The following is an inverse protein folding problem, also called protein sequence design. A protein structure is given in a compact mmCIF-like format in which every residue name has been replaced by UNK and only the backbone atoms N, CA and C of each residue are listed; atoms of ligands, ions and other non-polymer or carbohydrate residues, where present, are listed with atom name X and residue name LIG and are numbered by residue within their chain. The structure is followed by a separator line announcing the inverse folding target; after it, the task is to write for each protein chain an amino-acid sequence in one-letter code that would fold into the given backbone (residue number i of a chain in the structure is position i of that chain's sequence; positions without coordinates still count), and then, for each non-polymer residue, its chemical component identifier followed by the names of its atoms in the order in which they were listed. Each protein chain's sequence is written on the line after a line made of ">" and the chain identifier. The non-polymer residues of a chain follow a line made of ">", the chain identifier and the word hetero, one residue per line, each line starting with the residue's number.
data_IF_449009788684
#
_entry.id   IF_449009788684
#
_cell.length_a   1.000
_cell.length_b   1.000
_cell.length_c   1.000
_cell.angle_alpha   90.00
_cell.angle_beta   90.00
_cell.angle_gamma   90.00
#
_symmetry.space_group_name_H-M   'P 1'
#
loop_
_entity.id
_entity.type
_entity.pdbx_description
1 polymer ?
#
# COMPACT_ATOMS: atom_id res chain seq x y z
N UNK A 1 17.55 -8.49 -10.24
CA UNK A 1 19.59 -8.56 -9.38
C UNK A 1 19.10 -9.13 -8.59
N UNK A 2 20.16 -9.63 -7.86
CA UNK A 2 20.25 -9.93 -6.55
C UNK A 2 21.32 -9.55 -5.49
N UNK A 3 20.93 -9.59 -4.09
CA UNK A 3 21.52 -9.03 -3.21
C UNK A 3 22.39 -7.73 -3.32
N UNK A 4 21.34 -6.97 -3.45
CA UNK A 4 21.39 -5.58 -3.29
C UNK A 4 21.76 -4.30 -1.94
N UNK A 5 22.27 -3.58 -2.32
CA UNK A 5 22.73 -2.47 -1.12
C UNK A 5 22.71 -0.99 -1.48
N UNK A 6 21.18 -0.26 -1.02
CA UNK A 6 21.30 0.66 -1.09
C UNK A 6 21.78 1.72 -0.03
N UNK A 7 22.75 2.66 0.61
CA UNK A 7 23.36 2.87 1.88
C UNK A 7 23.33 4.65 1.87
N UNK A 8 22.85 5.32 2.80
CA UNK A 8 23.08 6.40 2.60
C UNK A 8 23.20 7.54 1.24
N UNK A 9 22.01 7.19 0.99
CA UNK A 9 22.00 7.81 -0.73
C UNK A 9 20.78 8.82 -0.89
N UNK A 10 20.72 10.26 -1.44
CA UNK A 10 19.38 10.89 -1.26
C UNK A 10 19.34 10.81 -2.69
N UNK A 11 17.71 10.78 -3.02
CA UNK A 11 17.54 10.83 -3.88
C UNK A 11 16.30 11.90 -4.33
N UNK A 12 16.23 12.93 -5.26
CA UNK A 12 15.72 13.94 -5.13
C UNK A 12 15.47 14.50 -6.45
N UNK A 13 14.09 14.91 -6.75
CA UNK A 13 13.29 15.53 -7.90
C UNK A 13 12.65 16.79 -7.31
N UNK A 14 12.03 17.41 -8.11
CA UNK A 14 10.99 18.72 -7.65
C UNK A 14 9.28 17.49 -7.46
N UNK A 15 8.75 18.03 -6.55
CA UNK A 15 7.93 17.26 -5.88
C UNK A 15 6.56 17.06 -6.72
N UNK A 16 6.76 18.07 -7.75
CA UNK A 16 4.83 18.24 -8.47
C UNK A 16 5.65 17.77 -10.04
N UNK A 17 6.68 17.11 -10.14
CA UNK A 17 7.31 16.35 -11.49
C UNK A 17 6.87 15.03 -11.94
N UNK A 18 5.87 14.70 -12.65
CA UNK A 18 5.56 13.54 -12.75
C UNK A 18 6.58 12.42 -13.13
N UNK A 19 6.24 10.82 -12.76
CA UNK A 19 6.71 10.17 -13.46
C UNK A 19 8.24 10.14 -12.71
N UNK A 20 8.50 10.40 -11.87
CA UNK A 20 9.77 10.86 -10.85
C UNK A 20 10.16 9.82 -9.61
N UNK A 21 10.08 8.13 -9.68
CA UNK A 21 9.94 7.32 -8.96
C UNK A 21 11.38 7.19 -8.38
N UNK A 22 11.28 6.83 -7.17
CA UNK A 22 12.64 7.57 -6.25
C UNK A 22 13.44 5.70 -6.89
N UNK A 23 13.17 4.94 -6.79
CA UNK A 23 13.71 3.20 -6.50
C UNK A 23 12.57 2.20 -6.81
N UNK A 24 13.03 1.28 -7.87
CA UNK A 24 12.33 0.67 -8.82
C UNK A 24 12.70 -0.50 -8.46
N UNK A 25 12.59 -1.51 -7.55
CA UNK A 25 13.44 -2.60 -7.24
C UNK A 25 12.55 -3.44 -8.16
N UNK A 26 12.70 -4.23 -9.30
CA UNK A 26 11.67 -5.13 -10.02
C UNK A 26 12.14 -6.59 -10.09
N UNK A 27 11.62 -7.24 -9.90
CA UNK A 27 11.97 -9.11 -9.68
C UNK A 27 13.56 -9.26 -9.02
N UNK A 28 13.41 -8.24 -7.94
CA UNK A 28 14.89 -8.46 -7.23
C UNK A 28 14.85 -9.33 -5.36
N UNK A 29 16.13 -9.34 -5.63
CA UNK A 29 16.05 -10.83 -4.31
C UNK A 29 17.46 -9.99 -3.19
N UNK A 30 16.75 -10.17 -2.40
CA UNK A 30 17.71 -9.84 -0.94
C UNK A 30 18.27 -8.33 -0.92
N UNK A 31 17.17 -7.45 -1.13
CA UNK A 31 17.28 -6.09 -1.20
C UNK A 31 17.36 -5.26 -0.01
N UNK A 32 18.61 -4.25 0.25
CA UNK A 32 18.59 -4.01 1.39
C UNK A 32 18.31 -1.88 1.23
N UNK A 33 17.74 -1.53 1.44
CA UNK A 33 17.60 -0.40 1.40
C UNK A 33 17.62 0.89 2.81
N UNK A 34 19.25 1.71 3.36
CA UNK A 34 19.03 1.91 4.60
C UNK A 34 19.71 3.36 4.43
N UNK A 35 19.24 4.13 5.47
CA UNK A 35 19.69 5.76 5.54
C UNK A 35 19.65 6.13 4.34
N UNK A 36 18.23 5.95 3.44
CA UNK A 36 18.14 7.06 2.39
C UNK A 36 17.21 7.84 2.56
N UNK A 37 17.26 8.71 1.68
CA UNK A 37 16.16 10.39 1.38
C UNK A 37 15.63 10.05 0.10
N UNK A 38 14.55 10.27 0.21
CA UNK A 38 13.85 10.45 -1.23
C UNK A 38 13.25 11.64 -0.91
N UNK A 39 13.33 12.65 -1.68
CA UNK A 39 11.84 13.16 -1.95
C UNK A 39 11.83 13.86 -3.44
N UNK A 40 10.51 13.76 -3.74
CA UNK A 40 10.46 12.67 -5.19
C UNK A 40 8.64 13.63 -5.50
N UNK A 41 8.62 13.48 -6.86
CA UNK A 41 6.88 14.11 -6.99
C UNK A 41 5.73 12.76 -8.05
N UNK A 42 7.02 11.37 -7.75
CA UNK A 42 5.72 9.99 -7.50
C UNK A 42 6.45 8.87 -6.77
N UNK A 43 6.30 7.59 -6.45
CA UNK A 43 6.67 6.89 -5.31
C UNK A 43 7.83 6.66 -5.12
N UNK A 44 8.16 7.24 -3.78
CA UNK A 44 9.67 7.08 -3.21
C UNK A 44 10.15 5.66 -3.52
N UNK A 45 9.90 4.56 -2.85
CA UNK A 45 10.04 3.13 -3.61
C UNK A 45 8.66 2.64 -3.87
N UNK A 46 8.86 2.17 -5.58
CA UNK A 46 7.95 0.92 -6.49
C UNK A 46 8.36 -0.24 -6.53
N UNK A 47 7.88 -1.00 -5.27
CA UNK A 47 8.74 -2.53 -5.40
C UNK A 47 7.36 -3.20 -6.11
N UNK A 48 8.20 -3.80 -7.56
CA UNK A 48 7.57 -4.19 -9.16
C UNK A 48 8.55 -5.60 -9.44
N UNK A 49 7.45 -6.39 -10.15
CA UNK A 49 7.66 -7.57 -10.63
C UNK A 49 7.13 -8.26 -11.84
N UNK A 50 7.11 -7.22 -12.84
CA UNK A 50 6.47 -7.49 -14.23
C UNK A 50 5.19 -7.02 -14.65
N UNK A 51 4.94 -6.71 -15.43
CA UNK A 51 3.67 -7.44 -16.29
C UNK A 51 3.29 -8.51 -16.45
N UNK A 52 1.82 -9.06 -16.56
CA UNK A 52 1.52 -9.81 -16.64
C UNK A 52 1.85 -11.10 -18.31
N UNK A 53 2.13 -10.52 -18.85
CA UNK A 53 2.35 -10.94 -19.99
C UNK A 53 4.14 -11.07 -20.06
N UNK A 54 4.83 -10.38 -19.28
CA UNK A 54 6.37 -10.80 -18.99
C UNK A 54 6.51 -11.73 -17.87
N UNK A 55 5.75 -11.96 -17.02
CA UNK A 55 5.73 -12.53 -15.78
C UNK A 55 5.04 -14.13 -16.53
N UNK A 56 4.45 -14.45 -17.49
CA UNK A 56 4.16 -15.68 -18.18
C UNK A 56 5.90 -16.41 -18.74
N UNK A 57 6.64 -15.44 -19.00
CA UNK A 57 7.77 -15.87 -19.60
C UNK A 57 8.84 -16.12 -18.16
N UNK A 58 8.60 -14.76 -17.16
CA UNK A 58 9.59 -14.77 -16.42
C UNK A 58 9.39 -14.39 -14.62
N UNK A 59 8.63 -15.58 -14.41
CA UNK A 59 7.90 -14.87 -12.70
C UNK A 59 8.95 -15.36 -12.21
N UNK A 60 9.08 -14.08 -12.03
CA UNK A 60 9.94 -13.44 -10.53
C UNK A 60 9.69 -12.70 -9.79
N UNK A 61 9.41 -13.01 -8.40
CA UNK A 61 8.97 -12.31 -7.68
C UNK A 61 10.37 -11.08 -7.16
N UNK A 62 9.92 -10.20 -6.90
CA UNK A 62 10.52 -9.41 -5.33
C UNK A 62 10.69 -9.64 -4.15
N UNK A 63 11.96 -10.07 -3.79
CA UNK A 63 11.80 -11.23 -2.05
C UNK A 63 12.76 -10.82 -1.55
N UNK A 64 12.45 -10.83 -0.32
CA UNK A 64 13.29 -10.19 0.77
C UNK A 64 13.77 -8.65 1.05
N UNK A 65 12.98 -7.95 0.90
CA UNK A 65 13.61 -6.43 0.77
C UNK A 65 13.22 -5.99 2.34
N UNK A 66 14.19 -5.07 2.65
CA UNK A 66 14.27 -4.58 3.81
C UNK A 66 14.61 -3.34 3.47
N UNK A 67 13.95 -2.41 3.84
CA UNK A 67 13.61 -0.57 4.17
C UNK A 67 14.08 -0.25 5.81
N UNK A 68 14.33 0.28 5.77
CA UNK A 68 14.66 0.81 7.31
C UNK A 68 15.68 1.95 7.31
N UNK A 69 15.56 2.92 8.59
CA UNK A 69 15.91 3.82 8.90
C UNK A 69 16.09 5.15 7.47
N UNK A 70 15.25 5.28 6.61
CA UNK A 70 15.00 5.82 5.78
C UNK A 70 14.02 7.21 6.00
N UNK A 71 14.13 8.25 5.43
CA UNK A 71 13.23 9.56 5.33
C UNK A 71 12.68 9.42 3.72
N UNK A 72 11.23 9.04 3.46
CA UNK A 72 10.26 9.44 2.57
C UNK A 72 9.44 10.78 2.59
N UNK A 73 9.89 11.88 1.42
CA UNK A 73 9.01 13.23 1.62
C UNK A 73 8.56 13.45 0.30
N UNK A 74 7.47 13.86 0.36
CA UNK A 74 6.66 13.85 -0.83
C UNK A 74 6.69 12.97 -1.96
N UNK A 75 5.70 13.10 -3.03
CA UNK A 75 5.38 11.73 -3.62
C UNK A 75 4.25 10.95 -3.02
N UNK A 76 3.77 9.90 -4.44
CA UNK A 76 2.09 9.31 -4.50
C UNK A 76 2.63 8.16 -3.73
N UNK A 77 3.39 7.28 -3.00
CA UNK A 77 3.83 6.75 -2.29
C UNK A 77 4.90 6.67 -1.40
N UNK A 78 4.96 6.49 0.13
CA UNK A 78 5.98 6.51 0.30
C UNK A 78 7.48 5.04 0.00
N UNK A 79 6.50 3.89 0.26
CA UNK A 79 6.27 2.41 -0.21
C UNK A 79 5.33 2.05 -0.96
N UNK A 80 5.58 1.82 -2.35
CA UNK A 80 4.46 1.50 -3.12
C UNK A 80 4.91 -0.56 -3.11
N UNK A 81 4.18 -0.97 -3.62
CA UNK A 81 3.85 -2.15 -4.17
C UNK A 81 3.08 -2.45 -5.35
N UNK A 82 3.74 -2.56 -6.39
CA UNK A 82 3.09 -2.26 -7.73
C UNK A 82 3.46 -1.30 -8.92
N UNK A 83 2.17 -1.06 -9.44
CA UNK A 83 1.08 -1.76 -10.24
C UNK A 83 1.47 -2.81 -11.06
N UNK A 84 2.84 -3.33 -11.40
CA UNK A 84 3.23 -4.06 -11.87
C UNK A 84 3.91 -5.40 -11.06
N UNK A 85 3.56 -5.77 -10.62
CA UNK A 85 3.74 -7.17 -9.58
C UNK A 85 3.29 -8.53 -9.46
N UNK A 86 2.74 -8.74 -11.05
CA UNK A 86 2.23 -10.15 -11.78
C UNK A 86 3.48 -11.26 -11.11
N UNK A 87 4.68 -11.22 -10.77
CA UNK A 87 5.52 -12.01 -10.45
C UNK A 87 5.49 -12.23 -8.28
N UNK A 88 4.79 -11.37 -7.70
CA UNK A 88 4.73 -11.25 -6.87
C UNK A 88 5.49 -10.42 -5.98
N UNK A 89 5.15 -10.29 -4.80
CA UNK A 89 6.44 -9.56 -3.71
C UNK A 89 5.90 -10.11 -2.38
N UNK A 90 7.25 -10.03 -1.70
CA UNK A 90 7.18 -11.57 -0.90
C UNK A 90 8.68 -11.31 0.01
N UNK A 91 7.96 -11.11 1.81
CA UNK A 91 9.14 -11.25 2.86
C UNK A 91 9.51 -9.41 2.46
N UNK A 92 8.95 -8.20 2.69
CA UNK A 92 8.83 -6.62 2.43
C UNK A 92 8.68 -6.34 4.36
N UNK A 93 9.44 -5.83 4.29
CA UNK A 93 9.61 -5.17 5.74
C UNK A 93 10.49 -3.90 5.65
N UNK A 94 9.82 -2.86 6.29
CA UNK A 94 10.12 -1.67 6.24
C UNK A 94 9.86 -1.11 7.73
N UNK A 95 11.14 -0.39 8.42
CA UNK A 95 10.91 -0.41 9.85
C UNK A 95 12.04 1.13 9.85
N UNK A 96 11.93 1.87 10.81
CA UNK A 96 12.24 2.62 11.74
C UNK A 96 12.31 3.77 10.64
N UNK A 97 11.12 4.20 10.04
CA UNK A 97 11.29 5.17 8.79
C UNK A 97 10.51 6.30 9.10
N UNK A 98 10.82 7.47 8.65
CA UNK A 98 9.97 9.03 8.75
C UNK A 98 9.23 8.62 7.36
N UNK A 99 8.07 9.38 7.15
CA UNK A 99 7.35 9.19 5.73
C UNK A 99 6.42 10.84 6.29
N UNK A 100 6.86 12.18 5.40
CA UNK A 100 6.26 12.96 5.42
C UNK A 100 5.58 13.34 4.00
N UNK A 101 4.38 14.69 4.10
CA UNK A 101 4.05 14.93 2.70
C UNK A 101 3.99 13.99 1.52
N UNK A 102 3.69 12.59 1.79
CA UNK A 102 3.56 11.77 1.02
C UNK A 102 1.97 11.33 0.75
N UNK A 103 1.40 10.77 -0.71
CA UNK A 103 0.16 11.16 -0.66
C UNK A 103 -0.33 9.74 0.29
N UNK A 104 0.24 8.62 -0.09
CA UNK A 104 0.25 7.46 1.20
C UNK A 104 1.27 6.59 1.84
N UNK A 105 1.40 5.88 2.78
CA UNK A 105 2.70 5.56 3.44
C UNK A 105 2.55 3.74 2.85
N UNK A 106 1.66 3.08 3.23
CA UNK A 106 1.64 2.15 2.17
C UNK A 106 0.84 2.49 0.91
N UNK A 107 1.21 2.24 -0.22
CA UNK A 107 0.41 1.85 -1.44
C UNK A 107 0.60 0.78 -2.06
N UNK A 108 -0.31 -0.38 -2.13
CA UNK A 108 -0.56 -1.42 -2.55
C UNK A 108 -1.32 -1.08 -3.70
N UNK A 109 -1.21 -1.00 -4.90
CA UNK A 109 -1.47 -1.45 -6.39
C UNK A 109 -2.09 -2.43 -6.93
N UNK A 110 -3.35 -3.40 -6.63
CA UNK A 110 -3.21 -4.39 -7.46
C UNK A 110 -4.58 -4.31 -8.36
N UNK A 111 -4.74 -5.60 -8.69
CA UNK A 111 -5.82 -5.49 -9.54
C UNK A 111 -6.53 -7.16 -10.36
N UNK A 112 -8.24 -7.33 -10.66
CA UNK A 112 -7.37 -8.68 -11.62
C UNK A 112 -7.21 -8.61 -12.85
N UNK A 113 -7.03 -9.28 -13.19
CA UNK A 113 -5.63 -9.36 -13.98
C UNK A 113 -4.12 -9.73 -13.88
N UNK A 114 -3.77 -9.14 -12.89
CA UNK A 114 -2.29 -9.41 -12.73
C UNK A 114 -2.05 -11.04 -12.62
N UNK A 115 -2.66 -11.85 -12.18
CA UNK A 115 -2.29 -13.33 -12.21
C UNK A 115 -2.50 -13.77 -11.13
N UNK A 116 -2.33 -15.31 -10.85
CA UNK A 116 -2.11 -15.80 -9.89
C UNK A 116 -1.04 -16.05 -9.00
N UNK A 117 -0.08 -15.56 -9.75
CA UNK A 117 1.43 -15.26 -8.98
C UNK A 117 1.73 -13.99 -8.45
N UNK A 118 0.71 -13.09 -8.77
CA UNK A 118 0.83 -12.24 -8.21
C UNK A 118 0.33 -12.26 -6.93
N UNK A 119 1.16 -12.27 -5.81
CA UNK A 119 1.34 -12.94 -4.79
C UNK A 119 2.01 -12.17 -3.90
N UNK A 120 1.20 -11.01 -2.95
CA UNK A 120 1.72 -10.00 -1.78
C UNK A 120 1.80 -11.03 -0.33
N UNK A 121 2.90 -11.24 -0.23
CA UNK A 121 2.84 -11.86 1.21
C UNK A 121 4.21 -11.54 2.29
N UNK A 122 4.20 -11.91 3.73
CA UNK A 122 4.47 -11.70 4.44
C UNK A 122 4.92 -9.94 4.30
N UNK A 123 3.82 -8.79 4.33
CA UNK A 123 4.24 -7.58 4.17
C UNK A 123 4.45 -7.01 5.58
N UNK A 124 5.58 -6.42 6.53
CA UNK A 124 5.69 -5.92 7.54
C UNK A 124 5.93 -3.92 7.47
N UNK A 125 5.16 -3.75 8.34
CA UNK A 125 5.56 -2.32 8.32
C UNK A 125 5.47 -1.52 10.10
N UNK A 126 6.52 -1.47 10.45
CA UNK A 126 7.05 -1.01 12.10
C UNK A 126 7.86 -0.13 12.60
N UNK A 127 7.10 0.57 13.57
CA UNK A 127 8.18 1.58 13.93
C UNK A 127 8.34 2.77 12.94
N UNK A 128 7.41 3.27 12.88
CA UNK A 128 6.96 3.88 11.77
C UNK A 128 6.24 5.70 12.61
N UNK A 129 7.36 6.76 12.04
CA UNK A 129 6.45 8.09 12.10
C UNK A 129 5.99 8.48 11.03
N UNK A 130 4.46 8.69 10.61
CA UNK A 130 3.90 9.30 9.54
C UNK A 130 3.55 10.98 10.31
N UNK A 131 4.05 11.74 9.08
CA UNK A 131 3.71 13.40 9.12
C UNK A 131 3.03 13.85 8.19
N UNK A 132 1.68 14.35 8.05
CA UNK A 132 1.13 15.08 7.13
C UNK A 132 0.79 14.31 5.22
N UNK A 133 0.27 12.41 5.69
CA UNK A 133 0.19 12.02 4.93
C UNK A 133 -1.21 12.09 4.38
N UNK A 134 -1.55 11.67 3.24
CA UNK A 134 -2.65 11.75 3.21
C UNK A 134 -3.62 11.12 3.14
N UNK A 135 -3.38 9.56 3.38
CA UNK A 135 -3.45 8.30 3.65
C UNK A 135 -2.38 7.47 4.17
N UNK A 136 -2.69 6.48 5.36
CA UNK A 136 -1.10 6.20 5.90
C UNK A 136 -1.47 4.97 5.54
N UNK A 137 -2.27 4.14 5.24
CA UNK A 137 -2.75 2.63 4.59
C UNK A 137 -3.68 2.53 3.67
N UNK A 138 -2.79 1.70 2.51
CA UNK A 138 -3.69 1.74 1.62
C UNK A 138 -3.87 0.23 0.62
N UNK A 139 -4.65 -0.44 0.62
CA UNK A 139 -4.62 -1.81 -0.27
C UNK A 139 -5.67 -1.80 -1.35
N UNK A 140 -5.41 -1.92 -2.44
CA UNK A 140 -6.67 -1.23 -3.40
C UNK A 140 -6.55 -2.42 -4.46
N UNK A 141 -7.48 -3.29 -4.52
CA UNK A 141 -7.63 -4.51 -5.70
C UNK A 141 -8.44 -3.90 -6.39
N UNK A 142 -8.45 -2.62 -7.02
CA UNK A 142 -9.35 -2.22 -8.42
C UNK A 142 -8.46 -0.94 -8.65
N UNK A 143 -7.37 -1.45 -9.10
CA UNK A 143 -6.29 0.06 -9.28
C UNK A 143 -7.18 -0.25 -11.03
N UNK A 144 -7.23 1.21 -11.21
CA UNK A 144 -7.39 1.43 -12.46
C UNK A 144 -6.37 2.14 -13.71
N UNK A 145 -5.47 2.18 -13.44
CA UNK A 145 -4.38 2.67 -14.31
C UNK A 145 -4.23 1.31 -15.13
N UNK A 146 -3.31 1.60 -16.37
CA UNK A 146 -3.36 0.49 -17.37
C UNK A 146 -4.70 0.71 -18.48
N UNK A 147 -4.69 0.63 -19.63
CA UNK A 147 -5.69 -0.03 -20.82
C UNK A 147 -6.79 -0.22 -20.27
N UNK A 148 -6.71 -1.50 -20.03
CA UNK A 148 -7.57 -2.64 -19.32
C UNK A 148 -8.18 -2.23 -17.73
N UNK A 149 -7.29 -1.14 -17.22
CA UNK A 149 -7.96 -0.97 -15.62
C UNK A 149 -9.01 -0.23 -15.55
N UNK A 150 -9.96 0.29 -16.44
CA UNK A 150 -11.30 0.74 -16.26
C UNK A 150 -12.38 0.21 -17.01
N UNK A 151 -12.00 -1.39 -16.93
CA UNK A 151 -12.74 -2.08 -17.68
C UNK A 151 -13.59 -3.06 -16.64
N UNK A 152 -15.14 -3.43 -16.86
CA UNK A 152 -15.98 -3.85 -15.79
C UNK A 152 -15.50 -5.08 -15.24
N UNK A 153 -14.47 -5.71 -15.76
CA UNK A 153 -13.82 -6.70 -14.86
C UNK A 153 -13.21 -6.18 -14.11
N UNK A 154 -12.55 -5.26 -14.09
CA UNK A 154 -11.68 -4.87 -13.43
C UNK A 154 -12.37 -4.23 -12.24
N UNK A 155 -13.61 -3.34 -12.16
CA UNK A 155 -13.87 -2.55 -11.37
C UNK A 155 -14.86 -2.85 -10.80
N UNK A 156 -15.91 -3.89 -11.19
CA UNK A 156 -17.06 -4.40 -10.32
C UNK A 156 -16.73 -5.11 -9.10
N UNK A 157 -17.49 -4.75 -8.94
CA UNK A 157 -17.32 -5.50 -6.69
C UNK A 157 -18.50 -6.37 -7.02
N UNK A 158 -18.67 -7.40 -8.02
CA UNK A 158 -19.29 -8.64 -8.14
C UNK A 158 -18.43 -9.89 -7.71
N UNK A 159 -18.88 -10.98 -7.64
CA UNK A 159 -17.92 -11.98 -7.13
C UNK A 159 -17.73 -12.43 -8.65
N UNK A 160 -16.69 -12.67 -8.90
CA UNK A 160 -16.11 -13.61 -9.75
C UNK A 160 -15.40 -14.81 -9.66
N UNK A 161 -15.37 -15.48 -10.79
CA UNK A 161 -15.01 -17.40 -10.36
C UNK A 161 -13.47 -16.78 -10.51
N UNK A 162 -12.33 -17.29 -8.81
CA UNK A 162 -11.23 -17.26 -9.02
C UNK A 162 -10.34 -18.07 -10.30
N UNK A 163 -9.67 -17.52 -10.73
CA UNK A 163 -8.82 -18.14 -11.97
C UNK A 163 -7.28 -17.81 -12.23
N UNK A 164 -6.55 -17.57 -13.18
CA UNK A 164 -5.51 -17.27 -13.53
C UNK A 164 -5.19 -15.99 -13.64
N UNK A 165 -6.45 -15.45 -14.01
CA UNK A 165 -6.16 -13.40 -13.20
C UNK A 165 -6.50 -13.17 -12.29
N UNK A 166 -6.37 -13.99 -10.82
CA UNK A 166 -6.48 -13.55 -9.87
C UNK A 166 -5.71 -13.07 -9.11
N UNK A 167 -5.16 -11.92 -8.27
CA UNK A 167 -4.02 -12.03 -7.43
C UNK A 167 -4.47 -12.33 -6.17
N UNK A 168 -3.44 -12.43 -5.22
CA UNK A 168 -3.74 -12.95 -3.66
C UNK A 168 -2.99 -11.78 -3.09
N UNK A 169 -3.64 -10.83 -2.17
CA UNK A 169 -3.29 -10.26 -0.88
C UNK A 169 -3.01 -11.12 0.45
N UNK A 170 -2.04 -11.67 1.10
CA UNK A 170 -2.24 -12.71 2.17
C UNK A 170 -2.41 -11.64 3.33
N UNK A 171 -1.18 -11.79 4.11
CA UNK A 171 -0.84 -11.55 5.64
C UNK A 171 -0.48 -10.33 5.70
N UNK A 172 -0.44 -8.96 6.11
CA UNK A 172 0.29 -7.85 6.10
C UNK A 172 0.09 -7.14 7.41
N UNK A 173 1.01 -6.97 8.55
CA UNK A 173 1.70 -6.78 9.54
C UNK A 173 1.90 -5.50 9.59
N UNK A 174 1.09 -4.42 10.67
CA UNK A 174 1.28 -2.87 10.81
C UNK A 174 1.36 -2.62 12.22
N UNK A 175 3.12 -2.47 12.83
CA UNK A 175 2.91 -2.52 14.33
C UNK A 175 3.54 -1.10 15.07
N UNK A 176 3.06 -0.28 15.96
CA UNK A 176 3.85 0.44 16.48
C UNK A 176 4.14 1.81 15.29
N UNK A 177 2.89 2.49 15.18
CA UNK A 177 2.80 3.63 14.05
C UNK A 177 2.37 5.03 14.75
N UNK A 178 2.81 5.63 14.82
CA UNK A 178 2.61 7.27 14.77
C UNK A 178 1.98 7.99 13.39
N UNK A 179 0.87 8.33 13.52
CA UNK A 179 0.50 8.67 12.14
C UNK A 179 -0.09 9.87 12.72
N UNK A 180 0.68 11.39 12.89
CA UNK A 180 -0.21 12.58 12.79
C UNK A 180 -0.38 13.41 11.56
N UNK A 181 -1.38 14.11 11.43
CA UNK A 181 -1.66 15.82 10.64
C UNK A 181 -1.97 14.92 9.50
N UNK A 182 -2.62 13.49 9.55
CA UNK A 182 -3.30 13.19 8.08
C UNK A 182 -4.48 13.91 7.91
N UNK A 183 -5.07 13.44 6.07
CA UNK A 183 -5.98 14.46 5.54
C UNK A 183 -7.31 13.36 5.39
N UNK A 184 -6.73 12.82 4.45
CA UNK A 184 -7.91 11.59 3.74
C UNK A 184 -8.88 10.63 4.21
N UNK A 185 -7.70 9.87 5.50
CA UNK A 185 -8.54 8.22 5.39
C UNK A 185 -7.93 8.13 6.57
N UNK A 186 -7.91 7.25 7.29
CA UNK A 186 -6.84 6.62 8.53
C UNK A 186 -6.40 5.57 7.56
N UNK A 187 -7.33 5.03 7.05
CA UNK A 187 -6.76 3.53 6.14
C UNK A 187 -7.60 3.57 5.17
N UNK A 188 -7.43 2.40 4.01
CA UNK A 188 -8.41 2.08 2.99
C UNK A 188 -7.96 1.08 2.78
N UNK A 189 -8.54 -0.19 2.49
CA UNK A 189 -8.50 -1.74 2.44
C UNK A 189 -9.51 -1.96 1.99
N UNK A 190 -9.46 -2.46 0.06
CA UNK A 190 -10.28 -2.57 -0.70
C UNK A 190 -9.90 -3.88 -1.55
N UNK A 191 -10.31 -5.12 -0.83
CA UNK A 191 -10.10 -6.88 -1.24
C UNK A 191 -11.00 -6.93 -2.44
N UNK A 192 -10.57 -7.89 -2.91
CA UNK A 192 -11.54 -8.70 -4.23
C UNK A 192 -12.68 -9.02 -3.36
N UNK A 193 -14.02 -9.44 -3.63
CA UNK A 193 -15.10 -10.18 -3.02
C UNK A 193 -14.89 -11.70 -3.38
N UNK A 194 -14.03 -12.36 -4.12
CA UNK A 194 -13.94 -14.03 -4.21
C UNK A 194 -12.52 -14.23 -4.14
N UNK A 195 -11.52 -13.26 -3.61
CA UNK A 195 -10.38 -13.02 -3.40
C UNK A 195 -10.00 -12.34 -2.02
N UNK A 196 -10.46 -12.24 -0.72
CA UNK A 196 -10.17 -11.02 -0.21
C UNK A 196 -9.03 -11.05 0.49
N UNK A 197 -8.43 -10.20 1.26
CA UNK A 197 -7.40 -9.73 1.83
C UNK A 197 -7.27 -10.64 2.72
N UNK A 198 -6.61 -11.68 2.86
CA UNK A 198 -6.15 -13.14 4.01
C UNK A 198 -6.52 -12.38 5.41
N UNK A 199 -5.33 -11.64 6.01
CA UNK A 199 -5.10 -10.68 7.05
C UNK A 199 -4.20 -9.57 7.12
N UNK A 200 -5.44 -9.09 7.60
CA UNK A 200 -4.41 -7.62 8.27
C UNK A 200 -4.14 -7.70 9.92
N UNK A 201 -3.20 -7.21 10.47
CA UNK A 201 -2.62 -7.24 11.91
C UNK A 201 -2.37 -6.07 12.35
N UNK A 202 -3.06 -5.02 12.46
CA UNK A 202 -2.75 -3.51 13.38
C UNK A 202 -2.48 -4.29 14.76
N UNK A 203 -1.60 -3.24 15.44
CA UNK A 203 -0.77 -3.13 16.94
C UNK A 203 -0.43 -1.67 17.09
N UNK A 204 -0.41 -1.04 18.16
CA UNK A 204 -0.16 0.14 19.11
C UNK A 204 0.27 0.91 17.57
N UNK A 205 -1.11 1.56 16.97
CA UNK A 205 -0.97 2.41 16.22
C UNK A 205 -2.01 3.94 16.69
N UNK A 206 -1.69 4.88 16.80
CA UNK A 206 -2.13 6.25 16.46
C UNK A 206 -2.15 6.77 15.13
N UNK A 207 -3.44 7.34 14.82
CA UNK A 207 -3.81 8.30 13.85
C UNK A 207 -4.69 9.25 13.92
N UNK A 208 -3.96 10.73 14.09
CA UNK A 208 -5.03 11.84 13.82
C UNK A 208 -4.72 12.65 12.67
N UNK A 209 -5.51 13.20 12.77
CA UNK A 209 -6.00 14.68 11.31
C UNK A 209 -5.64 15.87 11.45
N UNK A 210 -5.20 16.82 10.62
CA UNK A 210 -4.62 17.75 10.42
C UNK A 210 -5.60 19.05 10.53
N UNK A 211 -5.76 20.19 12.06
CA UNK A 211 -6.89 20.45 11.38
C UNK A 211 -7.42 21.51 10.38
N UNK A 212 -6.85 21.76 9.27
CA UNK A 212 -7.11 22.38 8.20
C UNK A 212 -6.44 21.28 6.96
N UNK A 213 -7.13 19.73 7.35
CA UNK A 213 -7.41 18.13 6.28
C UNK A 213 -7.94 18.59 5.14
N UNK A 214 -7.42 18.02 3.80
CA UNK A 214 -7.31 18.39 2.75
C UNK A 214 -8.62 17.41 2.57
N UNK A 215 -9.20 17.33 1.41
CA UNK A 215 -10.49 16.64 0.57
C UNK A 215 -9.46 15.87 -0.62
N UNK A 216 -9.59 14.71 -0.13
CA UNK A 216 -8.97 14.01 -1.65
C UNK A 216 -9.72 12.61 -2.21
N UNK A 217 -9.46 11.64 -2.61
CA UNK A 217 -9.53 10.07 -2.96
C UNK A 217 -8.68 9.78 -2.26
N UNK A 218 -9.11 8.65 -1.22
CA UNK A 218 -8.17 7.54 -0.65
C UNK A 218 -7.39 6.70 -1.87
N UNK A 219 -8.03 6.20 -2.90
CA UNK A 219 -7.57 4.99 -3.88
C UNK A 219 -8.01 5.49 -5.16
N UNK A 220 -6.97 4.97 -6.20
CA UNK A 220 -7.19 5.17 -7.74
C UNK A 220 -7.78 4.00 -8.30
N UNK A 221 -9.41 4.09 -7.85
CA UNK A 221 -10.39 2.57 -8.28
C UNK A 221 -11.96 3.96 -8.45
N UNK A 222 -12.48 3.17 -9.52
CA UNK A 222 -13.85 4.05 -10.02
C UNK A 222 -15.09 3.04 -9.05
N UNK A 223 -15.49 4.84 -8.71
CA UNK A 223 -17.13 4.45 -7.48
C UNK A 223 -15.72 5.29 -5.88
N UNK A 224 -14.81 5.11 -5.76
CA UNK A 224 -13.96 5.90 -4.76
C UNK A 224 -14.38 7.58 -4.79
N UNK A 225 -15.16 8.02 -3.78
CA UNK A 225 -15.14 9.13 -3.64
C UNK A 225 -14.45 10.23 -2.53
N UNK A 226 -14.42 11.28 -2.94
CA UNK A 226 -13.64 12.55 -2.16
C UNK A 226 -13.58 12.08 -0.51
N UNK A 227 -12.55 12.47 0.31
CA UNK A 227 -13.21 12.22 1.74
C UNK A 227 -12.02 12.93 2.22
N UNK A 228 -12.51 13.98 3.50
CA UNK A 228 -11.65 14.45 4.26
C UNK A 228 -12.10 13.53 6.24
N UNK A 229 -11.00 13.61 6.65
CA UNK A 229 -10.75 12.72 8.17
C UNK A 229 -11.85 12.10 8.09
N UNK A 230 -11.77 10.77 7.19
CA UNK A 230 -12.44 9.37 7.27
C UNK A 230 -11.40 8.44 7.99
N UNK A 231 -12.60 7.81 8.78
CA UNK A 231 -11.87 6.59 9.82
C UNK A 231 -11.39 5.80 8.64
N UNK A 232 -11.46 4.39 9.36
CA UNK A 232 -10.40 3.06 8.43
C UNK A 232 -11.62 2.51 7.75
N UNK A 233 -11.51 2.15 6.39
CA UNK A 233 -12.14 2.02 5.29
C UNK A 233 -11.86 0.50 5.25
N UNK A 234 -12.47 -0.63 5.72
CA UNK A 234 -12.08 -1.98 5.11
C UNK A 234 -13.19 -2.88 4.09
N UNK A 235 -12.82 -3.57 3.28
CA UNK A 235 -13.98 -4.15 2.70
C UNK A 235 -13.32 -5.40 1.95
N UNK A 236 -13.92 -6.20 1.88
CA UNK A 236 -13.34 -7.98 1.44
C UNK A 236 -12.07 -8.48 2.15
N UNK A 237 -11.76 -8.40 3.64
CA UNK A 237 -10.95 -8.63 4.17
C UNK A 237 -11.29 -10.05 5.18
N UNK A 238 -10.53 -10.88 5.45
CA UNK A 238 -10.94 -12.55 5.93
C UNK A 238 -10.91 -12.35 7.48
N UNK A 239 -9.67 -11.98 7.60
CA UNK A 239 -9.16 -11.45 9.33
C UNK A 239 -8.47 -10.17 9.84
N UNK A 240 -9.60 -9.34 10.09
CA UNK A 240 -8.91 -8.00 10.59
C UNK A 240 -8.96 -7.86 11.95
N UNK A 241 -7.27 -8.01 12.33
CA UNK A 241 -7.09 -7.66 13.72
C UNK A 241 -6.72 -6.45 14.24
N UNK A 242 -7.30 -5.54 15.80
CA UNK A 242 -7.26 -3.99 15.84
C UNK A 242 -6.57 -4.56 17.02
N UNK A 243 -5.50 -4.33 17.56
CA UNK A 243 -4.96 -4.24 18.96
C UNK A 243 -4.13 -3.81 19.49
N UNK A 244 -4.75 -2.46 20.13
CA UNK A 244 -4.91 -0.97 20.58
C UNK A 244 -4.70 -0.20 19.18
N UNK A 245 -5.66 0.52 18.59
CA UNK A 245 -5.47 1.05 17.88
C UNK A 245 -6.22 2.22 17.85
N UNK A 246 -6.05 3.39 17.99
CA UNK A 246 -6.87 4.33 18.17
C UNK A 246 -7.01 5.56 16.83
N UNK A 247 -7.81 5.90 16.55
CA UNK A 247 -8.17 6.84 15.20
C UNK A 247 -9.38 8.18 15.86
N UNK A 248 -8.45 9.48 16.18
CA UNK A 248 -8.59 10.44 17.03
C UNK A 248 -9.24 11.67 15.81
N UNK A 249 -10.08 12.60 16.16
CA UNK A 249 -10.20 13.42 14.99
C UNK A 249 -11.33 13.13 13.53
N UNK A 250 -11.64 11.74 13.23
CA UNK A 250 -11.96 11.43 12.10
C UNK A 250 -13.84 12.15 12.31
N UNK A 251 -14.26 12.27 10.70
CA UNK A 251 -15.58 13.10 10.50
C UNK A 251 -16.28 10.93 10.50
N UNK A 252 -17.66 10.81 11.07
CA UNK A 252 -17.89 10.42 10.81
C UNK A 252 -17.76 8.71 11.73
N UNK A 253 -17.51 7.69 11.18
CA UNK A 253 -17.47 6.44 11.65
C UNK A 253 -15.93 5.97 11.74
N UNK A 254 -15.45 5.88 13.06
CA UNK A 254 -13.99 5.16 12.88
C UNK A 254 -13.58 4.15 11.86
N UNK A 255 -14.48 3.18 11.95
CA UNK A 255 -14.62 1.85 11.02
C UNK A 255 -15.58 1.31 10.56
N UNK A 256 -15.17 2.05 8.80
CA UNK A 256 -16.46 1.37 7.91
C UNK A 256 -16.14 -0.42 7.89
N UNK A 257 -16.46 -1.33 8.10
CA UNK A 257 -16.27 -2.40 7.60
C UNK A 257 -17.03 -3.35 6.68
N UNK A 258 -16.71 -3.85 5.58
CA UNK A 258 -17.79 -4.72 4.78
C UNK A 258 -16.87 -5.39 4.25
N UNK A 259 -17.68 -7.02 4.50
CA UNK A 259 -17.75 -8.05 4.17
C UNK A 259 -16.49 -9.02 4.69
N UNK A 260 -16.28 -8.42 5.97
CA UNK A 260 -15.08 -8.53 7.26
C UNK A 260 -15.46 -9.64 7.52
N UNK A 261 -14.60 -10.98 7.72
CA UNK A 261 -15.18 -12.87 7.96
C UNK A 261 -14.71 -12.70 9.55
N UNK A 262 -13.71 -11.74 10.01
CA UNK A 262 -13.36 -12.27 11.53
C UNK A 262 -12.46 -11.15 11.61
N UNK A 263 -13.14 -10.42 13.06
CA UNK A 263 -12.90 -8.73 13.85
C UNK A 263 -12.64 -9.35 15.03
N UNK A 264 -11.22 -9.30 15.64
CA UNK A 264 -10.80 -9.10 16.92
C UNK A 264 -10.10 -7.95 16.90
N UNK A 265 -10.76 -7.05 17.88
CA UNK A 265 -10.48 -6.03 18.69
C UNK A 265 -9.78 -6.36 20.34
N UNK A 266 -8.41 -5.82 20.85
CA UNK A 266 -8.11 -5.91 21.60
C UNK A 266 -7.51 -4.14 22.34
#
# INVERSE_FOLDING_TARGET
>A
SNDLKFVGVTVQNPSDSPKTDGLDPESCKNVEILGVRFSLGDDCIAVKSGKIYMGKKHKTPSENIHIRQCLMENGHGAVTLGSEMAGGVVNLTVEDCIFRHTDRGLRIKTRRGRGKDAILSNIIFRNLTLDHVMTPLVVNCFYFCDPDGKTTYVQSRDVYPVDDRTPQVKKMVFENMECTNCHVAAAFFDGLPEQKIEEIYMKDISISYAEDAKCDVPAMSDGVEKSSKRGMFARNVAKLTLDNVKIEGQVGEAYELEGVDELIRR
#
